data_IF_925195366357
#
_entry.id   IF_925195366357
#
_cell.length_a   1.000
_cell.length_b   1.000
_cell.length_c   1.000
_cell.angle_alpha   90.00
_cell.angle_beta   90.00
_cell.angle_gamma   90.00
#
_symmetry.space_group_name_H-M   'P 1'
#
loop_
_entity.id
_entity.type
_entity.pdbx_description
1 polymer ?
#
# COMPACT_ATOMS: atom_id res chain seq x y z
N UNK A 1 -6.34 -2.47 25.38
CA UNK A 1 -7.08 -3.70 24.00
C UNK A 1 -6.75 -2.19 22.89
N UNK A 2 -5.91 -1.63 22.01
CA UNK A 2 -6.41 -0.75 20.92
C UNK A 2 -7.69 -1.16 20.64
N UNK A 3 -8.68 -0.26 20.75
CA UNK A 3 -10.02 -0.97 19.49
C UNK A 3 -9.76 0.33 18.95
N UNK A 4 -10.00 -0.33 17.38
CA UNK A 4 -10.17 0.60 16.18
C UNK A 4 -11.51 0.95 15.76
N UNK A 5 -11.15 2.07 14.37
CA UNK A 5 -12.95 2.20 14.12
C UNK A 5 -13.43 1.39 12.98
N UNK A 6 -12.65 0.71 12.73
CA UNK A 6 -13.04 -0.34 11.81
C UNK A 6 -12.91 -2.19 12.00
N UNK A 7 -13.60 -2.64 11.04
CA UNK A 7 -13.77 -4.45 11.39
C UNK A 7 -13.18 -5.12 10.59
N UNK A 8 -12.71 -4.37 9.12
CA UNK A 8 -12.27 -5.51 8.02
C UNK A 8 -11.39 -5.02 7.27
N UNK A 9 -10.08 -5.15 7.23
CA UNK A 9 -9.21 -4.33 6.35
C UNK A 9 -8.42 -5.15 5.24
N UNK A 10 -8.51 -4.60 3.96
CA UNK A 10 -8.02 -4.86 2.89
C UNK A 10 -6.96 -4.38 3.10
N UNK A 11 -5.58 -5.03 2.60
CA UNK A 11 -4.04 -4.85 2.46
C UNK A 11 -3.52 -4.98 1.60
N UNK A 12 -2.91 -4.33 0.52
CA UNK A 12 -2.19 -4.66 -0.22
C UNK A 12 -0.58 -4.53 -0.48
N UNK A 13 -0.17 -5.73 -0.84
CA UNK A 13 1.72 -5.95 -0.82
C UNK A 13 2.23 -6.69 0.75
N UNK A 14 0.84 -6.97 1.57
CA UNK A 14 1.16 -7.68 2.68
C UNK A 14 1.78 -8.85 2.64
N UNK A 15 2.70 -9.44 2.09
CA UNK A 15 3.68 -10.05 2.37
C UNK A 15 4.72 -10.09 2.94
N UNK A 16 4.86 -8.63 2.98
CA UNK A 16 6.66 -7.82 3.30
C UNK A 16 6.18 -6.76 4.30
N UNK A 17 7.21 -6.55 4.46
CA UNK A 17 7.60 -4.87 5.36
C UNK A 17 6.63 -4.14 6.32
N UNK A 18 5.65 -2.79 5.85
CA UNK A 18 5.06 -2.50 6.48
C UNK A 18 3.78 -3.49 6.02
N UNK A 19 3.01 -3.77 5.09
CA UNK A 19 2.34 -4.32 4.39
C UNK A 19 1.47 -5.62 5.50
N UNK A 20 3.10 -6.09 5.95
CA UNK A 20 2.99 -7.30 6.41
C UNK A 20 2.61 -7.19 7.95
N UNK A 21 3.79 -5.72 8.35
CA UNK A 21 3.37 -5.32 10.31
C UNK A 21 1.90 -4.86 10.27
N UNK A 22 1.27 -4.47 9.19
CA UNK A 22 -0.03 -3.92 9.70
C UNK A 22 -1.04 -5.05 9.41
N UNK A 23 -0.68 -5.65 8.70
CA UNK A 23 -1.77 -7.04 8.85
C UNK A 23 -1.73 -8.20 10.04
N UNK A 24 -0.23 -8.18 10.95
CA UNK A 24 -0.45 -8.61 12.13
C UNK A 24 -0.76 -8.04 13.13
N UNK A 25 -0.36 -6.38 13.76
CA UNK A 25 -1.30 -5.65 14.46
C UNK A 25 -2.62 -5.82 14.21
N UNK A 26 -3.05 -6.00 12.95
CA UNK A 26 -4.54 -5.60 12.75
C UNK A 26 -5.26 -6.91 13.17
N UNK A 27 -4.69 -8.20 12.50
CA UNK A 27 -4.70 -9.46 13.07
C UNK A 27 -4.81 -9.66 14.45
N UNK A 28 -3.72 -9.38 15.08
CA UNK A 28 -3.97 -9.07 16.67
C UNK A 28 -5.02 -8.66 17.53
N UNK A 29 -5.71 -7.81 16.49
CA UNK A 29 -6.49 -6.58 17.14
C UNK A 29 -8.02 -7.22 16.75
N UNK A 30 -7.92 -8.46 16.37
CA UNK A 30 -9.08 -9.20 15.69
C UNK A 30 -9.84 -8.48 14.85
N UNK A 31 -9.50 -7.37 13.85
CA UNK A 31 -9.93 -7.07 12.70
C UNK A 31 -9.87 -7.85 11.60
N UNK A 32 -10.57 -8.29 11.18
CA UNK A 32 -10.92 -9.08 9.84
C UNK A 32 -10.29 -9.00 8.71
N UNK A 33 -9.08 -9.80 8.34
CA UNK A 33 -7.91 -9.77 6.71
C UNK A 33 -8.53 -9.99 5.94
N UNK A 34 -8.09 -9.23 4.60
CA UNK A 34 -8.48 -9.60 2.89
C UNK A 34 -6.55 -8.98 3.04
N UNK A 35 -5.73 -10.35 2.52
CA UNK A 35 -4.25 -9.50 2.24
C UNK A 35 -3.85 -10.13 0.87
N UNK A 36 -3.27 -8.97 0.26
CA UNK A 36 -3.28 -9.21 -0.88
C UNK A 36 -1.90 -9.03 -1.50
N UNK A 37 -0.99 -9.68 -2.20
CA UNK A 37 0.28 -9.77 -2.64
C UNK A 37 0.68 -11.06 -4.02
N UNK A 38 1.53 -11.47 -4.24
CA UNK A 38 2.21 -12.35 -5.39
C UNK A 38 2.31 -13.35 -4.71
N UNK A 39 3.24 -13.29 -3.54
CA UNK A 39 4.09 -14.45 -2.65
C UNK A 39 2.95 -15.53 -2.18
N UNK A 40 2.34 -16.50 -2.64
CA UNK A 40 1.07 -17.29 -2.23
C UNK A 40 1.62 -17.66 -0.67
N UNK A 41 2.78 -18.22 -0.52
CA UNK A 41 3.07 -18.82 0.60
C UNK A 41 3.42 -18.06 1.59
N UNK A 42 3.99 -16.72 1.47
CA UNK A 42 3.60 -15.78 2.57
C UNK A 42 2.28 -14.83 2.93
N UNK A 43 0.98 -15.10 2.27
CA UNK A 43 0.03 -14.73 2.45
C UNK A 43 -0.60 -16.00 3.05
N UNK A 44 -0.27 -17.20 2.74
CA UNK A 44 -0.41 -18.64 3.70
C UNK A 44 -0.33 -18.24 4.72
N UNK A 45 0.96 -17.88 5.05
CA UNK A 45 1.52 -17.97 6.68
C UNK A 45 0.55 -16.96 7.63
N UNK A 46 0.38 -15.47 6.49
CA UNK A 46 -0.90 -14.90 7.97
C UNK A 46 -2.04 -15.10 8.25
N UNK A 47 -2.75 -16.06 7.18
CA UNK A 47 -3.98 -16.67 7.41
C UNK A 47 -3.79 -17.94 8.28
N UNK A 48 -2.48 -18.63 8.56
CA UNK A 48 -2.38 -19.39 9.49
C UNK A 48 -2.32 -19.38 10.66
N UNK A 49 -1.64 -18.12 10.99
CA UNK A 49 -1.56 -16.96 11.78
C UNK A 49 -3.00 -16.51 12.19
N UNK A 50 -3.98 -15.94 11.46
CA UNK A 50 -5.02 -15.54 11.92
C UNK A 50 -5.61 -15.83 11.00
N UNK A 51 -6.20 -17.08 11.37
CA UNK A 51 -7.61 -17.72 10.44
C UNK A 51 -8.92 -17.15 10.41
N UNK A 52 -9.43 -17.24 9.32
CA UNK A 52 -10.53 -16.36 8.42
C UNK A 52 -9.87 -14.98 7.80
N UNK A 53 -8.49 -14.55 7.80
CA UNK A 53 -8.32 -14.36 7.01
C UNK A 53 -7.99 -15.09 5.11
N UNK A 54 -8.83 -13.50 4.45
CA UNK A 54 -9.13 -13.63 2.84
C UNK A 54 -7.93 -13.80 1.97
N UNK A 55 -7.57 -14.31 0.99
CA UNK A 55 -6.22 -14.53 0.51
C UNK A 55 -6.33 -13.97 -0.97
N UNK A 56 -5.96 -12.98 -1.57
CA UNK A 56 -5.67 -12.70 -2.87
C UNK A 56 -4.28 -12.77 -3.49
N UNK A 57 -3.89 -13.92 -4.29
CA UNK A 57 -2.63 -13.70 -4.91
C UNK A 57 -2.97 -12.88 -6.00
N UNK A 58 -2.19 -11.86 -6.51
CA UNK A 58 -2.59 -10.62 -7.55
C UNK A 58 -1.44 -10.10 -7.61
N UNK A 59 -0.86 -10.10 -9.12
CA UNK A 59 0.04 -8.96 -10.05
C UNK A 59 -0.82 -7.72 -10.02
N UNK A 60 -0.34 -6.60 -9.20
CA UNK A 60 -0.83 -5.24 -9.34
C UNK A 60 -0.44 -4.59 -10.38
N UNK A 61 1.00 -5.23 -11.21
CA UNK A 61 1.00 -4.33 -12.66
C UNK A 61 0.50 -5.11 -13.26
N UNK A 62 -0.42 -5.85 -13.38
CA UNK A 62 -1.72 -6.43 -14.44
C UNK A 62 -2.88 -6.10 -14.06
N UNK A 63 -3.98 -5.80 -15.30
CA UNK A 63 -5.00 -5.55 -15.09
C UNK A 63 -5.96 -6.46 -14.40
N UNK A 64 -5.70 -7.19 -14.48
CA UNK A 64 -6.30 -9.04 -14.29
C UNK A 64 -5.87 -9.10 -12.48
N UNK A 65 -4.91 -8.54 -12.16
CA UNK A 65 -4.31 -8.34 -10.28
C UNK A 65 -5.27 -7.32 -9.94
N UNK A 66 -5.08 -6.24 -10.67
CA UNK A 66 -5.90 -4.97 -10.23
C UNK A 66 -7.57 -5.22 -9.86
N UNK A 67 -8.05 -5.56 -10.96
CA UNK A 67 -9.53 -6.30 -11.12
C UNK A 67 -10.27 -6.86 -10.13
N UNK A 68 -8.89 -8.25 -9.32
CA UNK A 68 -9.41 -9.06 -9.07
C UNK A 68 -10.09 -8.42 -6.97
N UNK A 69 -8.88 -7.20 -7.03
CA UNK A 69 -9.07 -6.32 -5.70
C UNK A 69 -10.27 -5.61 -5.47
N UNK A 70 -10.00 -4.91 -7.12
CA UNK A 70 -11.44 -3.61 -7.05
C UNK A 70 -12.66 -4.56 -7.07
N UNK A 71 -12.80 -5.61 -7.90
CA UNK A 71 -13.93 -6.59 -7.47
C UNK A 71 -14.31 -7.05 -6.19
N UNK A 72 -13.61 -7.31 -5.57
CA UNK A 72 -13.21 -7.70 -4.26
C UNK A 72 -14.04 -6.74 -3.22
N UNK A 73 -13.89 -5.45 -3.59
CA UNK A 73 -13.74 -4.21 -2.74
C UNK A 73 -15.60 -3.92 -3.32
N UNK A 74 -15.87 -3.56 -4.35
CA UNK A 74 -16.85 -3.73 -4.45
C UNK A 74 -18.69 -4.70 -4.70
N UNK A 75 -17.89 -6.24 -4.31
CA UNK A 75 -18.65 -7.10 -3.85
C UNK A 75 -20.07 -7.11 -3.16
N UNK A 76 -21.21 -6.86 -3.03
CA UNK A 76 -22.02 -6.16 -2.36
C UNK A 76 -22.53 -7.64 -1.64
N UNK A 77 -22.37 -8.85 -2.25
CA UNK A 77 -22.34 -9.73 -1.40
C UNK A 77 -21.51 -11.15 -0.59
N UNK A 78 -20.51 -9.97 0.03
CA UNK A 78 -19.30 -10.00 0.77
C UNK A 78 -19.16 -9.57 2.11
N UNK A 79 -18.26 -10.09 2.92
CA UNK A 79 -18.55 -8.95 3.91
C UNK A 79 -17.93 -8.30 3.70
N UNK A 80 -18.05 -6.61 4.08
CA UNK A 80 -18.21 -5.52 4.39
C UNK A 80 -16.12 -5.19 3.79
N UNK A 81 -15.34 -4.47 3.56
CA UNK A 81 -14.20 -3.89 3.61
C UNK A 81 -14.65 -2.41 4.11
N UNK A 82 -14.01 -2.29 5.34
CA UNK A 82 -14.40 -0.40 6.30
C UNK A 82 -13.25 -0.39 6.09
N UNK A 83 -11.57 -0.86 6.32
CA UNK A 83 -10.58 -0.09 6.39
C UNK A 83 -9.41 -0.71 5.12
N UNK A 84 -9.06 0.21 3.87
CA UNK A 84 -8.41 -0.21 2.69
C UNK A 84 -6.79 0.25 2.86
N UNK A 85 -6.07 -0.34 2.86
CA UNK A 85 -4.43 0.11 3.21
C UNK A 85 -3.79 -0.29 1.51
N UNK A 86 -3.71 0.87 0.66
CA UNK A 86 -2.97 0.66 -0.12
C UNK A 86 -1.01 0.88 0.06
N UNK A 87 -0.57 -0.30 0.48
CA UNK A 87 0.63 -0.21 0.72
C UNK A 87 1.51 -0.94 -0.82
N UNK A 88 0.96 -1.42 -1.34
CA UNK A 88 1.81 -2.05 -2.50
C UNK A 88 2.84 -1.20 -2.91
N UNK A 89 3.94 -1.55 -3.40
CA UNK A 89 4.61 -0.17 -4.26
C UNK A 89 6.24 -0.86 -4.07
N UNK A 90 7.06 -0.51 -4.83
CA UNK A 90 8.56 -0.31 -4.93
C UNK A 90 9.08 0.67 -5.72
N UNK A 91 10.48 0.47 -5.81
CA UNK A 91 11.23 2.08 -6.17
C UNK A 91 11.94 1.57 -6.72
N UNK A 92 12.85 2.10 -7.70
CA UNK A 92 13.82 2.12 -8.31
C UNK A 92 14.77 3.25 -8.60
N UNK A 93 16.38 2.99 -8.23
CA UNK A 93 17.18 3.48 -8.06
C UNK A 93 18.27 3.67 -8.85
N UNK A 94 19.13 4.86 -9.70
CA UNK A 94 19.87 4.82 -10.97
C UNK A 94 19.59 6.31 -11.58
N UNK A 95 20.49 6.41 -12.42
CA UNK A 95 20.67 7.25 -13.47
C UNK A 95 19.82 6.72 -14.30
N UNK A 96 18.58 8.38 -15.17
CA UNK A 96 17.28 7.67 -15.90
C UNK A 96 17.45 7.62 -16.98
N UNK A 97 18.76 7.67 -17.87
CA UNK A 97 19.18 7.25 -18.44
C UNK A 97 19.76 5.84 -18.77
N UNK A 98 19.86 5.40 -17.68
CA UNK A 98 20.20 4.02 -17.88
C UNK A 98 19.73 2.49 -16.99
N UNK A 99 18.38 2.75 -16.04
CA UNK A 99 17.73 1.89 -15.91
C UNK A 99 16.74 1.28 -17.23
N UNK A 100 16.44 0.46 -17.14
CA UNK A 100 15.43 -0.23 -17.70
C UNK A 100 14.05 0.43 -17.84
N UNK A 101 13.70 0.97 -18.99
CA UNK A 101 12.26 1.68 -19.01
C UNK A 101 10.77 0.61 -18.71
N UNK A 102 10.68 -0.72 -18.98
CA UNK A 102 9.92 -1.79 -18.33
C UNK A 102 9.80 -1.63 -16.91
N UNK A 103 10.97 -1.40 -16.59
CA UNK A 103 10.94 -1.71 -14.90
C UNK A 103 10.23 -0.17 -14.12
N UNK A 104 11.06 1.45 -15.15
CA UNK A 104 10.25 1.96 -14.74
C UNK A 104 8.40 2.61 -14.87
N UNK A 105 8.12 1.96 -16.05
CA UNK A 105 6.92 1.36 -16.36
C UNK A 105 6.16 0.53 -15.04
N UNK A 106 6.58 -0.48 -14.74
CA UNK A 106 6.16 -1.37 -13.86
C UNK A 106 5.56 -0.72 -12.14
N UNK A 107 7.00 0.39 -11.81
CA UNK A 107 6.68 0.85 -10.47
C UNK A 107 5.99 2.31 -11.25
N UNK A 108 5.47 2.85 -12.73
CA UNK A 108 4.38 3.54 -12.02
C UNK A 108 3.46 2.78 -12.03
N UNK A 109 3.04 1.78 -13.34
CA UNK A 109 1.49 1.11 -12.49
C UNK A 109 1.34 0.75 -11.20
N UNK A 110 2.35 0.28 -10.52
CA UNK A 110 1.73 0.00 -9.29
C UNK A 110 1.59 0.89 -8.46
N UNK A 111 2.41 2.13 -8.65
CA UNK A 111 2.73 2.99 -7.35
C UNK A 111 1.38 4.08 -7.72
N UNK A 112 1.14 4.39 -9.28
CA UNK A 112 0.41 5.10 -9.33
C UNK A 112 -1.00 4.59 -9.76
N UNK A 113 -0.93 3.19 -11.11
CA UNK A 113 -2.29 3.19 -11.31
C UNK A 113 -2.86 1.97 -10.81
N UNK A 114 -2.51 1.08 -9.83
CA UNK A 114 -3.03 0.18 -9.22
C UNK A 114 -3.84 0.71 -8.06
N UNK A 115 -2.67 2.27 -6.98
CA UNK A 115 -3.03 2.31 -6.08
C UNK A 115 -4.88 3.18 -6.18
N UNK A 116 -4.44 3.90 -7.49
CA UNK A 116 -5.78 4.93 -7.87
C UNK A 116 -6.82 4.15 -8.17
N UNK A 117 -7.17 2.88 -9.20
CA UNK A 117 -8.00 2.09 -8.88
C UNK A 117 -8.85 1.59 -8.37
N UNK A 118 -7.83 1.04 -6.95
CA UNK A 118 -8.13 0.35 -5.92
C UNK A 118 -8.71 1.67 -4.94
N UNK A 119 -8.18 2.97 -4.88
CA UNK A 119 -8.39 3.56 -3.66
C UNK A 119 -10.19 4.24 -4.79
N UNK A 120 -10.40 4.70 -5.92
CA UNK A 120 -11.40 4.79 -6.34
C UNK A 120 -12.53 3.65 -6.31
N UNK A 121 -12.47 2.27 -5.68
CA UNK A 121 -13.44 1.53 -5.56
C UNK A 121 -13.69 1.25 -4.53
N UNK A 122 -12.44 2.11 -3.63
CA UNK A 122 -12.95 1.62 -1.81
C UNK A 122 -13.62 3.05 -1.33
N UNK A 123 -13.31 4.28 -2.33
CA UNK A 123 -14.24 5.21 -1.95
C UNK A 123 -15.45 5.34 -2.35
N UNK A 124 -15.81 4.32 -3.88
CA UNK A 124 -16.97 4.96 -4.54
C UNK A 124 -18.04 3.53 -3.29
N UNK A 125 -17.42 2.84 -2.70
CA UNK A 125 -18.09 1.24 -1.36
C UNK A 125 -18.05 2.14 -0.40
N UNK A 126 -17.34 2.93 -0.17
CA UNK A 126 -17.67 3.56 1.53
C UNK A 126 -18.85 4.82 1.54
N UNK A 127 -18.59 5.26 0.45
CA UNK A 127 -19.48 6.53 0.48
C UNK A 127 -20.95 6.41 0.84
N UNK A 128 -21.36 5.83 0.11
CA UNK A 128 -22.76 5.34 0.48
C UNK A 128 -23.23 4.54 1.82
N UNK A 129 -22.15 4.22 2.70
CA UNK A 129 -22.23 3.95 3.85
C UNK A 129 -22.19 4.85 5.06
N UNK A 130 -21.31 5.70 4.63
CA UNK A 130 -20.78 7.11 5.16
C UNK A 130 -19.79 6.73 6.38
N UNK A 131 -19.12 5.45 6.31
CA UNK A 131 -17.91 5.55 7.25
C UNK A 131 -17.29 4.28 5.84
N UNK A 132 -15.94 4.84 5.98
CA UNK A 132 -14.73 4.25 5.67
C UNK A 132 -13.21 4.78 5.84
N UNK A 133 -11.99 3.91 5.85
CA UNK A 133 -10.74 4.76 6.30
C UNK A 133 -10.09 3.76 4.62
N UNK A 134 -9.40 4.74 4.35
CA UNK A 134 -8.37 4.69 3.02
C UNK A 134 -6.53 5.01 3.78
N UNK A 135 -5.59 4.04 3.97
CA UNK A 135 -4.26 4.53 4.21
C UNK A 135 -3.32 4.20 2.75
N UNK A 136 -3.22 5.60 2.30
CA UNK A 136 -1.85 5.18 1.16
C UNK A 136 -0.95 5.15 1.20
N UNK A 137 0.17 4.36 1.41
CA UNK A 137 1.22 4.28 1.59
C UNK A 137 2.32 4.78 1.04
N UNK A 138 2.68 6.16 1.43
CA UNK A 138 3.43 7.07 0.13
C UNK A 138 5.13 7.01 0.86
N UNK A 139 5.65 8.00 0.83
CA UNK A 139 6.88 8.12 1.07
C UNK A 139 7.41 9.64 1.85
N UNK A 140 8.66 9.91 2.88
CA UNK A 140 8.88 10.95 2.55
C UNK A 140 9.92 12.07 1.18
N UNK A 141 10.15 10.72 0.70
CA UNK A 141 10.34 10.87 -0.94
C UNK A 141 9.58 11.47 -1.60
N UNK A 142 8.19 11.88 -1.08
CA UNK A 142 7.32 12.39 -1.98
C UNK A 142 7.19 14.45 -2.06
N UNK A 143 8.09 14.74 -1.23
CA UNK A 143 8.18 16.37 -0.61
C UNK A 143 9.46 16.84 -1.37
N UNK A 144 10.36 16.19 -2.05
CA UNK A 144 11.36 16.14 -2.69
C UNK A 144 11.71 15.84 -3.84
N UNK A 145 12.27 16.13 -4.81
CA UNK A 145 12.60 15.76 -6.16
C UNK A 145 13.93 14.94 -5.47
N UNK A 146 14.32 14.06 -5.50
CA UNK A 146 15.56 13.06 -5.09
C UNK A 146 16.55 12.76 -6.29
N UNK A 147 17.44 13.33 -6.25
CA UNK A 147 18.05 12.34 -7.66
C UNK A 147 18.49 10.99 -7.35
N UNK A 148 18.63 10.22 -8.32
CA UNK A 148 18.40 8.75 -8.42
C UNK A 148 17.46 8.04 -7.83
N UNK A 149 16.65 8.89 -7.51
CA UNK A 149 15.27 7.80 -7.15
C UNK A 149 13.82 8.79 -7.76
N UNK A 150 14.04 9.44 -8.99
CA UNK A 150 13.30 10.30 -9.81
C UNK A 150 12.14 9.94 -9.79
N UNK A 151 11.60 8.52 -10.61
CA UNK A 151 10.80 7.99 -10.67
C UNK A 151 9.92 7.75 -9.49
N UNK A 152 10.85 6.77 -8.33
CA UNK A 152 9.91 6.58 -7.14
C UNK A 152 9.07 7.81 -6.39
N UNK A 153 10.22 9.47 -6.25
CA UNK A 153 9.86 10.00 -5.78
C UNK A 153 8.39 11.00 -6.66
N UNK A 154 9.06 10.72 -7.47
CA UNK A 154 7.57 11.42 -8.94
C UNK A 154 6.37 10.43 -8.09
N UNK A 155 6.32 9.16 -8.16
CA UNK A 155 5.61 8.13 -7.95
C UNK A 155 4.89 8.43 -6.48
N UNK A 156 5.45 8.88 -5.66
CA UNK A 156 5.00 9.59 -4.29
C UNK A 156 4.55 10.78 -4.37
N UNK A 157 5.06 11.26 -4.74
CA UNK A 157 4.51 12.97 -4.89
C UNK A 157 3.22 12.68 -5.08
N UNK A 158 2.70 12.06 -6.55
CA UNK A 158 1.50 12.00 -7.02
C UNK A 158 0.51 11.11 -6.06
N UNK A 159 0.93 10.00 -4.97
CA UNK A 159 0.15 9.67 -4.19
C UNK A 159 -0.01 10.30 -3.16
N UNK A 160 1.05 11.15 -2.24
CA UNK A 160 0.73 12.17 -1.32
C UNK A 160 -0.43 13.52 -1.84
N UNK A 161 -0.41 13.76 -3.04
CA UNK A 161 -1.02 15.18 -3.82
C UNK A 161 -2.53 14.49 -3.66
N UNK A 162 -2.58 13.16 -4.26
CA UNK A 162 -3.80 12.15 -4.66
C UNK A 162 -4.50 12.41 -3.68
N UNK A 163 -4.14 11.55 -2.20
CA UNK A 163 -4.30 11.69 -1.13
C UNK A 163 -5.02 12.68 -0.68
N UNK A 164 -4.64 14.11 -0.53
CA UNK A 164 -4.85 15.27 -0.19
C UNK A 164 -6.27 16.09 -0.71
N UNK A 165 -5.82 16.18 -2.37
CA UNK A 165 -7.25 16.06 -2.75
C UNK A 165 -8.26 15.54 -2.25
N UNK A 166 -8.19 14.05 -2.54
CA UNK A 166 -9.57 12.95 -2.19
C UNK A 166 -9.70 13.63 -0.91
N UNK A 167 -8.70 13.50 -0.20
CA UNK A 167 -9.24 13.89 1.16
C UNK A 167 -9.92 15.23 1.89
N UNK A 168 -10.24 16.37 0.66
CA UNK A 168 -10.95 17.36 0.46
C UNK A 168 -11.88 17.42 0.04
N UNK A 169 -12.47 16.25 -0.97
CA UNK A 169 -13.53 15.90 -1.40
C UNK A 169 -14.37 15.22 -0.79
N UNK A 170 -13.89 14.01 0.16
CA UNK A 170 -14.58 13.54 0.91
C UNK A 170 -15.27 14.26 2.25
N UNK A 171 -14.91 15.64 2.82
CA UNK A 171 -15.25 16.32 3.76
C UNK A 171 -16.97 15.97 3.85
N UNK A 172 -17.20 16.15 4.92
CA UNK A 172 -18.79 15.54 4.91
C UNK A 172 -19.13 14.12 4.86
N UNK A 173 -18.79 13.41 3.98
CA UNK A 173 -18.89 11.99 3.46
C UNK A 173 -19.30 11.00 4.30
N UNK A 174 -18.08 11.24 5.97
CA UNK A 174 -17.82 10.42 6.91
C UNK A 174 -16.49 9.53 6.39
N UNK A 175 -16.17 9.09 5.31
CA UNK A 175 -15.03 8.62 4.94
C UNK A 175 -13.74 9.58 5.03
N UNK A 176 -13.21 8.32 5.40
CA UNK A 176 -11.45 9.44 6.34
C UNK A 176 -10.09 8.84 4.97
N UNK A 177 -9.55 9.81 4.39
CA UNK A 177 -8.33 9.10 3.36
C UNK A 177 -7.17 9.57 4.22
N UNK A 178 -6.17 9.12 4.40
CA UNK A 178 -4.38 9.12 4.92
C UNK A 178 -3.31 9.22 4.20
N UNK A 179 -2.42 9.72 4.16
CA UNK A 179 -1.30 9.01 3.74
C UNK A 179 -0.26 8.83 5.14
N UNK A 180 0.35 7.90 4.73
CA UNK A 180 1.51 7.29 5.92
C UNK A 180 2.80 7.61 4.42
N UNK A 181 3.55 8.69 5.20
CA UNK A 181 4.48 9.29 4.79
C UNK A 181 6.17 8.42 5.46
N UNK A 182 6.83 6.95 4.93
CA UNK A 182 7.64 6.43 5.61
C UNK A 182 9.27 7.11 5.62
N UNK A 183 9.77 7.60 6.06
CA UNK A 183 11.66 7.67 6.12
C UNK A 183 12.00 6.34 5.85
N UNK A 184 13.09 6.12 6.21
CA UNK A 184 13.94 5.31 6.03
C UNK A 184 13.68 3.86 6.92
N UNK A 185 13.01 2.93 6.77
CA UNK A 185 12.34 2.01 6.87
C UNK A 185 13.05 0.81 7.04
N UNK A 186 13.56 -0.52 7.38
CA UNK A 186 14.03 -1.81 7.56
C UNK A 186 12.87 -2.61 6.56
N UNK A 187 13.05 -2.78 5.95
CA UNK A 187 12.45 -3.28 4.82
C UNK A 187 12.70 -4.06 3.99
N UNK A 188 12.39 -4.90 2.63
CA UNK A 188 13.17 -5.78 1.80
C UNK A 188 13.34 -4.52 0.32
N UNK A 189 12.43 -3.58 0.84
CA UNK A 189 12.78 -2.32 -0.37
C UNK A 189 14.19 -1.92 -0.55
N UNK A 190 15.06 -1.79 0.28
CA UNK A 190 16.19 -1.85 0.15
C UNK A 190 16.98 -2.49 -1.30
N UNK A 191 16.69 -3.88 -1.33
CA UNK A 191 16.82 -5.29 -2.22
C UNK A 191 16.13 -4.72 -3.08
N UNK A 192 14.98 -4.44 -3.00
CA UNK A 192 13.91 -4.35 -4.59
C UNK A 192 14.41 -3.21 -5.32
N UNK A 193 14.84 -1.93 -4.91
CA UNK A 193 15.18 -0.73 -5.26
C UNK A 193 16.40 -0.45 -5.58
N UNK A 194 17.64 -1.36 -5.48
CA UNK A 194 18.72 -1.53 -5.48
C UNK A 194 19.53 -0.30 -4.77
N UNK A 195 19.11 -0.46 -3.40
CA UNK A 195 19.55 0.90 -2.66
C UNK A 195 20.61 -0.27 -1.63
N UNK A 196 20.53 -1.02 -1.76
CA UNK A 196 21.55 -2.19 -0.43
C UNK A 196 22.28 -1.28 0.05
N UNK A 197 23.45 -0.78 -0.58
CA UNK A 197 24.77 -0.16 0.04
C UNK A 197 24.07 1.07 0.19
N UNK A 198 22.93 1.80 0.44
CA UNK A 198 22.48 2.90 1.54
C UNK A 198 22.25 2.64 2.51
N UNK A 199 22.01 1.30 2.74
CA UNK A 199 22.13 0.40 4.53
C UNK A 199 23.65 1.40 5.27
N UNK A 200 24.25 1.18 4.60
CA UNK A 200 25.72 1.09 5.48
C UNK A 200 26.25 2.80 4.69
N UNK A 201 25.61 3.42 4.10
CA UNK A 201 26.09 4.89 4.15
C UNK A 201 25.30 6.00 4.94
N UNK A 202 24.24 5.45 6.13
CA UNK A 202 23.10 6.20 6.64
C UNK A 202 23.44 5.71 8.26
N UNK A 203 23.60 6.60 8.93
CA UNK A 203 23.89 6.22 10.53
C UNK A 203 22.50 5.38 10.62
N UNK A 204 22.68 4.24 11.43
CA UNK A 204 21.56 3.32 12.25
C UNK A 204 20.24 4.40 13.06
N UNK A 205 20.55 5.81 13.58
CA UNK A 205 19.89 6.41 13.98
C UNK A 205 18.74 7.06 12.86
N UNK A 206 18.50 6.86 11.79
CA UNK A 206 18.03 7.65 10.71
C UNK A 206 16.92 6.41 10.40
N UNK A 207 17.09 5.35 10.90
CA UNK A 207 16.78 4.02 9.98
C UNK A 207 15.60 3.82 10.80
N UNK A 208 14.06 3.35 10.62
CA UNK A 208 13.00 3.25 11.66
C UNK A 208 12.83 1.61 11.59
N UNK A 209 12.88 0.96 12.64
CA UNK A 209 12.45 -0.44 12.56
C UNK A 209 10.29 -0.28 12.18
N UNK A 210 10.25 -1.54 11.51
CA UNK A 210 8.76 -1.51 11.07
C UNK A 210 8.51 -2.37 12.31
#
# INVERSE_FOLDING_TARGET
>A
MTTYPFTRALITGASSGIGLELAEQLGAAKVGLVVVARREDRLREIERRFPGTEVIVADLTTPEGVKAVVDRIANPHLPEIDLVVNNAGFGTSGHMHRIDPDRLSREIRLNVEALTRIMHAAVAAMIPRGIGYVLNVSSVASFQASPGLAVYSATKAYVTSLTEGVSEELRHTGVRVTALCPGLTKTEFQSISNTSGLATEFPDFVWTSV
#
